data_IF_929170991076
#
_entry.id   IF_929170991076
#
_cell.length_a   1.000
_cell.length_b   1.000
_cell.length_c   1.000
_cell.angle_alpha   90.00
_cell.angle_beta   90.00
_cell.angle_gamma   90.00
#
_symmetry.space_group_name_H-M   'P 1'
#
loop_
_entity.id
_entity.type
_entity.pdbx_description
1 polymer ?
#
# COMPACT_ATOMS: atom_id res chain seq x y z
N UNK A 1 3.80 -1.83 6.21
CA UNK A 1 5.38 -1.27 5.57
C UNK A 1 4.55 -0.30 4.81
N UNK A 2 5.42 0.76 4.78
CA UNK A 2 4.89 1.95 4.37
C UNK A 2 5.84 2.27 2.97
N UNK A 3 5.92 3.11 2.05
CA UNK A 3 6.41 2.77 1.19
C UNK A 3 5.94 4.34 0.33
N UNK A 4 7.02 5.52 0.56
CA UNK A 4 7.04 6.98 0.08
C UNK A 4 7.18 6.86 -1.47
N UNK A 5 6.23 7.26 -2.07
CA UNK A 5 6.14 7.38 -3.51
C UNK A 5 6.00 9.01 -4.19
N UNK A 6 6.60 9.26 -4.61
CA UNK A 6 6.71 11.14 -5.19
C UNK A 6 7.09 11.30 -6.80
N UNK A 7 5.81 10.97 -7.32
CA UNK A 7 6.48 11.45 -9.34
C UNK A 7 7.25 10.32 -9.44
N UNK A 8 7.50 9.06 -8.77
CA UNK A 8 7.71 8.12 -9.26
C UNK A 8 9.37 8.19 -8.45
N UNK A 9 9.56 8.74 -8.32
CA UNK A 9 10.64 8.41 -7.20
C UNK A 9 10.34 8.10 -5.72
N UNK A 10 11.36 6.75 -5.33
CA UNK A 10 10.87 6.70 -4.07
C UNK A 10 11.47 7.61 -2.93
N UNK A 11 10.99 7.77 -2.18
CA UNK A 11 11.18 9.02 -0.92
C UNK A 11 11.66 8.63 0.35
N UNK A 12 11.61 6.90 0.45
CA UNK A 12 11.74 5.62 1.36
C UNK A 12 10.98 5.41 1.65
N UNK A 13 11.17 4.14 2.27
CA UNK A 13 10.10 3.29 2.84
C UNK A 13 10.84 2.87 4.86
N UNK A 14 9.33 2.39 5.08
CA UNK A 14 9.55 1.62 6.91
C UNK A 14 8.87 1.39 7.08
N UNK A 15 9.10 -0.39 7.81
CA UNK A 15 8.18 -0.92 8.36
C UNK A 15 7.27 -0.39 9.69
N UNK A 16 6.11 -0.32 9.78
CA UNK A 16 5.40 0.65 11.01
C UNK A 16 5.67 -0.94 12.00
N UNK A 17 5.80 -0.39 13.47
CA UNK A 17 5.36 -1.70 14.27
C UNK A 17 4.08 -1.31 14.44
N UNK A 18 3.15 -2.13 14.90
CA UNK A 18 1.31 -2.73 15.28
C UNK A 18 0.93 -1.38 15.54
N UNK A 19 1.59 -0.59 17.08
CA UNK A 19 0.91 0.65 17.64
C UNK A 19 1.53 1.88 16.95
N UNK A 20 2.46 1.82 15.68
CA UNK A 20 3.15 3.28 15.00
C UNK A 20 1.73 4.15 14.63
N UNK A 21 2.02 5.34 14.85
CA UNK A 21 0.43 5.96 14.42
C UNK A 21 1.44 6.41 12.96
N UNK A 22 0.36 6.49 12.30
CA UNK A 22 0.37 7.22 10.95
C UNK A 22 -0.42 8.32 10.69
N UNK A 23 -0.17 9.72 10.17
CA UNK A 23 -1.20 10.63 9.45
C UNK A 23 -1.82 10.06 8.29
N UNK A 24 -2.98 10.12 8.09
CA UNK A 24 -3.37 10.03 5.89
C UNK A 24 -3.65 11.64 6.05
N UNK A 25 -3.01 11.99 4.60
CA UNK A 25 -2.72 13.20 4.11
C UNK A 25 -4.33 13.40 3.74
N UNK A 26 -4.67 14.53 3.47
CA UNK A 26 -5.86 15.19 2.50
C UNK A 26 -5.74 15.31 1.02
N UNK A 27 -6.62 14.77 -0.14
CA UNK A 27 -6.62 15.15 -0.97
C UNK A 27 -6.17 16.52 -1.81
N UNK A 28 -5.06 16.20 -2.10
CA UNK A 28 -4.37 17.48 -2.84
C UNK A 28 -3.55 18.48 -2.02
N UNK A 29 -2.98 17.65 -0.63
CA UNK A 29 -1.89 18.12 -0.07
C UNK A 29 -0.72 17.65 -0.25
N UNK A 30 0.34 18.82 -0.22
CA UNK A 30 1.95 18.05 -0.77
C UNK A 30 2.05 17.21 -0.06
N UNK A 31 3.06 16.29 -0.40
CA UNK A 31 4.15 14.98 -0.27
C UNK A 31 4.53 15.77 1.37
N UNK A 32 4.45 14.93 2.31
CA UNK A 32 5.56 15.17 3.65
C UNK A 32 6.72 14.52 3.56
N UNK A 33 7.83 14.79 2.74
CA UNK A 33 9.05 13.57 3.33
C UNK A 33 9.06 12.97 4.61
N UNK A 34 9.57 12.08 4.74
CA UNK A 34 9.47 11.01 6.06
C UNK A 34 11.31 11.72 6.99
N UNK A 35 10.56 11.99 8.20
CA UNK A 35 11.82 12.44 9.05
C UNK A 35 11.83 11.88 10.28
N UNK A 36 12.88 11.35 10.50
CA UNK A 36 12.87 10.52 11.62
C UNK A 36 12.32 10.87 12.93
N UNK A 37 11.39 10.01 13.75
CA UNK A 37 10.63 10.58 14.78
C UNK A 37 9.66 11.34 14.94
N UNK A 38 9.04 11.71 13.28
CA UNK A 38 7.62 12.03 12.95
C UNK A 38 6.82 10.64 12.56
N UNK A 39 5.37 11.13 12.71
CA UNK A 39 4.50 10.41 11.82
C UNK A 39 4.68 10.10 10.43
N UNK A 40 4.16 8.98 10.06
CA UNK A 40 4.85 8.86 8.68
C UNK A 40 3.37 9.15 8.13
N UNK A 41 3.27 10.30 7.18
CA UNK A 41 2.33 10.50 6.33
C UNK A 41 2.27 9.74 4.88
N UNK A 42 0.55 9.42 5.23
CA UNK A 42 0.34 8.63 3.58
C UNK A 42 -0.98 9.04 3.13
N UNK A 43 -0.70 8.95 1.52
CA UNK A 43 -1.79 9.49 1.17
C UNK A 43 -2.74 7.92 1.03
N UNK A 44 -2.47 7.03 1.03
CA UNK A 44 -3.12 5.50 0.32
C UNK A 44 -3.14 4.48 2.07
N UNK A 45 -3.81 4.28 2.80
CA UNK A 45 -3.88 2.86 3.32
C UNK A 45 -4.42 1.90 2.58
N UNK A 46 -3.63 0.64 2.36
CA UNK A 46 -4.49 -0.91 1.94
C UNK A 46 -4.09 -2.10 2.89
N UNK A 47 -5.23 -2.49 3.48
CA UNK A 47 -5.47 -3.40 4.83
C UNK A 47 -6.50 -4.33 4.19
N UNK A 48 -5.85 -5.83 4.93
CA UNK A 48 -6.93 -6.83 4.43
C UNK A 48 -6.20 -7.82 5.51
N UNK A 49 -6.81 -8.62 5.87
CA UNK A 49 -6.54 -10.11 6.59
C UNK A 49 -5.20 -10.57 6.01
N UNK A 50 -4.64 -11.22 6.78
CA UNK A 50 -3.10 -11.82 6.30
C UNK A 50 -3.84 -12.98 5.22
N UNK A 51 -4.77 -13.75 5.46
CA UNK A 51 -5.05 -14.88 4.08
C UNK A 51 -5.43 -14.06 3.01
N UNK A 52 -5.96 -12.98 3.07
CA UNK A 52 -6.02 -12.28 1.27
C UNK A 52 -4.56 -12.07 0.77
N UNK A 53 -4.09 -11.31 1.94
CA UNK A 53 -2.44 -10.97 1.79
C UNK A 53 -1.80 -12.28 0.65
N UNK A 54 -1.87 -13.31 0.93
CA UNK A 54 -1.19 -14.43 0.75
C UNK A 54 -1.83 -15.44 -0.23
N UNK A 55 -3.11 -14.82 -0.40
CA UNK A 55 -3.88 -15.55 -1.86
C UNK A 55 -3.23 -14.52 -2.97
N UNK A 56 -3.26 -12.90 -2.48
CA UNK A 56 -2.61 -11.99 -3.39
C UNK A 56 -1.42 -12.64 -3.79
N UNK A 57 -0.16 -12.62 -2.99
CA UNK A 57 0.88 -13.17 -3.43
C UNK A 57 1.19 -14.45 -3.98
N UNK A 58 0.29 -15.50 -3.64
CA UNK A 58 0.05 -16.58 -4.61
C UNK A 58 -0.52 -16.65 -6.23
N UNK A 59 -1.03 -15.56 -6.64
CA UNK A 59 -1.82 -14.96 -7.51
C UNK A 59 -2.61 -15.69 -7.56
N UNK A 60 -3.63 -16.14 -6.52
CA UNK A 60 -5.11 -17.08 -6.55
C UNK A 60 -5.95 -15.72 -6.24
N UNK A 61 -5.77 -14.55 -5.78
CA UNK A 61 -6.38 -13.33 -5.98
C UNK A 61 -5.62 -11.76 -6.60
N UNK A 62 -6.60 -11.51 -7.16
CA UNK A 62 -5.97 -10.07 -7.50
C UNK A 62 -6.42 -9.05 -7.00
N UNK A 63 -5.59 -8.21 -6.57
CA UNK A 63 -5.56 -7.14 -5.63
C UNK A 63 -6.71 -6.22 -5.73
N UNK A 64 -7.06 -5.46 -7.28
CA UNK A 64 -8.12 -4.87 -7.76
C UNK A 64 -9.46 -5.59 -7.31
N UNK A 65 -9.47 -6.63 -7.93
CA UNK A 65 -10.78 -7.39 -7.90
C UNK A 65 -11.08 -7.84 -5.90
N UNK A 66 -9.91 -8.49 -4.91
CA UNK A 66 -10.22 -7.85 -4.14
C UNK A 66 -10.55 -6.77 -3.16
N UNK A 67 -10.16 -5.83 -3.71
CA UNK A 67 -10.68 -4.12 -2.85
C UNK A 67 -12.13 -4.26 -3.55
N UNK A 68 -12.30 -4.24 -4.86
CA UNK A 68 -13.43 -4.01 -5.39
C UNK A 68 -14.88 -5.11 -4.61
N UNK A 69 -14.47 -6.34 -4.15
CA UNK A 69 -15.23 -7.22 -3.35
C UNK A 69 -15.23 -7.07 -2.26
N UNK A 70 -14.66 -6.39 -1.50
CA UNK A 70 -14.51 -5.38 -0.11
C UNK A 70 -13.91 -6.83 0.64
N UNK A 71 -12.65 -7.19 0.17
CA UNK A 71 -11.83 -7.95 0.83
C UNK A 71 -10.43 -7.30 0.97
N UNK A 72 -10.37 -5.98 0.76
CA UNK A 72 -9.46 -5.30 1.31
C UNK A 72 -10.09 -3.96 1.66
N UNK A 73 -9.24 -3.10 2.11
CA UNK A 73 -10.03 -1.65 2.42
C UNK A 73 -8.78 -0.46 1.98
N UNK A 74 -9.62 0.55 1.34
CA UNK A 74 -8.71 1.36 0.95
C UNK A 74 -9.35 3.00 1.83
N UNK A 75 -7.89 3.22 2.38
CA UNK A 75 -8.15 4.71 2.68
C UNK A 75 -7.56 5.55 1.74
N UNK A 76 -8.41 6.64 1.30
CA UNK A 76 -7.46 7.28 0.19
C UNK A 76 -8.38 8.12 -0.93
N UNK A 77 -7.93 8.52 -2.04
CA UNK A 77 -8.12 8.72 -3.11
C UNK A 77 -8.83 7.70 -4.20
N UNK A 78 -9.96 6.97 -3.75
CA UNK A 78 -10.28 6.16 -4.54
C UNK A 78 -10.03 6.23 -6.63
N UNK A 79 -10.39 6.94 -6.80
CA UNK A 79 -10.45 7.60 -7.74
C UNK A 79 -9.28 7.50 -8.72
N UNK A 80 -8.16 8.28 -7.96
CA UNK A 80 -6.67 7.85 -8.11
C UNK A 80 -6.47 6.61 -8.14
N UNK A 81 -6.64 5.86 -7.59
CA UNK A 81 -6.06 4.52 -7.75
C UNK A 81 -6.54 3.86 -8.68
N UNK A 82 -7.96 4.21 -9.14
CA UNK A 82 -8.53 3.16 -10.12
C UNK A 82 -8.06 3.91 -11.34
N UNK A 83 -7.25 5.20 -11.52
CA UNK A 83 -6.78 5.60 -12.91
C UNK A 83 -5.28 4.64 -12.98
N UNK A 84 -4.73 4.08 -11.87
CA UNK A 84 -3.36 3.64 -11.86
C UNK A 84 -3.44 2.14 -11.70
N UNK A 85 -4.40 1.67 -11.69
CA UNK A 85 -4.91 -0.04 -11.40
C UNK A 85 -3.55 -0.70 -12.22
N UNK A 86 -2.76 -0.73 -13.47
CA UNK A 86 -1.81 -1.25 -13.99
C UNK A 86 -0.85 -0.98 -13.09
N UNK A 87 -0.12 0.11 -12.21
CA UNK A 87 0.76 0.39 -11.22
C UNK A 87 0.59 0.00 -10.14
N UNK A 88 -0.79 -0.34 -9.87
CA UNK A 88 -1.45 -1.02 -8.18
C UNK A 88 -0.68 -2.48 -8.60
N UNK A 89 -1.01 -3.05 -9.63
CA UNK A 89 -0.97 -4.42 -10.28
C UNK A 89 0.13 -4.78 -9.95
N UNK A 90 1.29 -3.97 -10.65
CA UNK A 90 2.89 -4.27 -10.64
C UNK A 90 3.54 -3.87 -9.37
N UNK A 91 2.89 -3.39 -8.52
CA UNK A 91 3.53 -3.61 -7.18
C UNK A 91 3.64 -4.64 -6.18
N UNK A 92 2.54 -5.14 -6.61
CA UNK A 92 2.11 -6.90 -6.25
C UNK A 92 2.59 -7.72 -6.65
N UNK A 93 3.01 -7.13 -8.63
CA UNK A 93 3.73 -8.49 -9.09
C UNK A 93 4.99 -8.63 -8.47
N UNK A 94 5.87 -7.67 -7.94
CA UNK A 94 7.01 -7.36 -8.01
C UNK A 94 7.26 -7.56 -6.38
N UNK A 95 6.07 -7.72 -5.51
CA UNK A 95 6.13 -8.49 -4.35
C UNK A 95 6.48 -9.75 -4.63
N UNK A 96 5.62 -11.00 -5.38
CA UNK A 96 5.52 -12.12 -5.79
C UNK A 96 6.91 -12.46 -5.99
N UNK A 97 8.23 -11.54 -6.61
CA UNK A 97 9.05 -12.12 -7.17
C UNK A 97 10.18 -12.23 -6.17
N UNK A 98 9.99 -11.83 -4.79
CA UNK A 98 10.64 -12.06 -3.44
C UNK A 98 9.84 -13.88 -2.75
N UNK A 99 10.89 -14.52 -2.55
CA UNK A 99 10.93 -16.04 -2.60
C UNK A 99 10.40 -15.46 -0.67
N UNK A 100 9.40 -16.00 -0.28
CA UNK A 100 8.50 -16.34 0.85
C UNK A 100 8.01 -17.28 1.62
N UNK A 101 8.53 -17.53 2.37
CA UNK A 101 8.02 -18.45 3.54
C UNK A 101 6.64 -18.11 4.10
N UNK A 102 5.41 -19.02 4.23
CA UNK A 102 4.28 -18.54 4.80
C UNK A 102 3.76 -19.24 6.04
N UNK A 103 3.46 -18.40 7.19
CA UNK A 103 3.38 -19.68 8.39
C UNK A 103 1.98 -19.35 8.92
#
# INVERSE_FOLDING_TARGET
>A
MYVGLYHGDCTGAKALEPDEEYETLKPGSPPKPMKEGEPVAVEFVFSGPYDNWVKVLKKELDPIQGLMAGKFKLVGNMAKVMRATKAAQELVNSTTMVETEYY
#
